data_IF_859321203036
#
_entry.id   IF_859321203036
#
_cell.length_a   1.000
_cell.length_b   1.000
_cell.length_c   1.000
_cell.angle_alpha   90.00
_cell.angle_beta   90.00
_cell.angle_gamma   90.00
#
_symmetry.space_group_name_H-M   'P 1'
#
loop_
_entity.id
_entity.type
_entity.pdbx_description
1 polymer ?
#
# COMPACT_ATOMS: atom_id res chain seq x y z
N UNK A 1 11.69 10.70 4.42
CA UNK A 1 10.30 9.60 4.75
C UNK A 1 9.38 9.52 3.77
N UNK A 2 9.14 8.66 2.97
CA UNK A 2 7.68 8.93 1.90
C UNK A 2 7.03 9.21 2.21
N UNK A 3 5.79 9.48 0.86
CA UNK A 3 4.71 10.23 1.68
C UNK A 3 3.56 9.12 2.13
N UNK A 4 4.29 7.18 1.60
CA UNK A 4 3.30 6.25 1.84
C UNK A 4 4.01 5.55 3.04
N UNK A 5 4.76 6.21 4.19
CA UNK A 5 4.56 5.39 5.29
C UNK A 5 4.12 5.96 5.93
N UNK A 6 3.68 7.21 6.03
CA UNK A 6 2.65 8.84 7.42
C UNK A 6 1.43 7.74 6.92
N UNK A 7 0.96 7.43 5.91
CA UNK A 7 -0.66 6.50 5.65
C UNK A 7 -0.54 5.37 6.22
N UNK A 8 0.71 4.60 6.21
CA UNK A 8 0.54 3.32 6.85
C UNK A 8 0.69 3.29 8.30
N UNK A 9 1.37 4.06 9.01
CA UNK A 9 1.19 4.48 10.77
C UNK A 9 -0.22 4.50 10.82
N UNK A 10 -0.98 5.86 9.57
CA UNK A 10 -1.94 6.11 10.45
C UNK A 10 -3.39 5.00 10.41
N UNK A 11 -3.05 4.31 9.04
CA UNK A 11 -4.02 3.17 9.24
C UNK A 11 -3.55 2.27 10.08
N UNK A 12 -2.38 1.61 10.39
CA UNK A 12 -1.89 0.74 11.33
C UNK A 12 -2.63 1.17 13.03
N UNK A 13 -2.99 2.28 13.50
CA UNK A 13 -3.20 3.07 14.69
C UNK A 13 -4.70 2.83 15.09
N UNK A 14 -5.52 2.88 13.64
CA UNK A 14 -7.02 2.42 13.45
C UNK A 14 -7.41 1.41 13.45
N UNK A 15 -6.30 0.40 12.95
CA UNK A 15 -6.44 -1.12 13.09
C UNK A 15 -6.37 -1.35 14.86
N UNK A 16 -5.68 -0.37 15.50
CA UNK A 16 -5.33 -0.84 16.99
C UNK A 16 -3.59 -1.14 17.87
N UNK A 17 -3.02 -0.88 16.48
CA UNK A 17 -1.69 -0.95 16.74
C UNK A 17 -1.02 0.17 17.58
N UNK A 18 -0.33 -0.26 18.61
CA UNK A 18 0.43 0.84 19.20
C UNK A 18 1.62 1.37 18.75
N UNK A 19 2.06 2.72 19.32
CA UNK A 19 3.24 3.41 18.64
C UNK A 19 4.59 2.18 18.72
N UNK A 20 4.67 1.24 19.57
CA UNK A 20 5.87 0.53 19.51
C UNK A 20 5.82 -0.53 18.27
N UNK A 21 4.52 -1.04 18.24
CA UNK A 21 3.95 -2.17 17.29
C UNK A 21 4.34 -1.30 16.11
N UNK A 22 3.57 -0.39 15.66
CA UNK A 22 4.09 1.00 14.45
C UNK A 22 5.51 1.01 13.51
N UNK A 23 6.14 1.07 14.66
CA UNK A 23 7.74 1.75 14.78
C UNK A 23 8.44 -0.26 14.55
N UNK A 24 8.51 -0.93 14.96
CA UNK A 24 8.82 -2.46 14.86
C UNK A 24 8.47 -2.70 13.06
N UNK A 25 6.96 -2.67 13.26
CA UNK A 25 6.40 -2.49 11.98
C UNK A 25 7.72 -2.18 10.57
N UNK A 26 7.47 -0.83 10.68
CA UNK A 26 8.17 0.19 9.74
C UNK A 26 9.82 -0.54 9.65
N UNK A 27 10.30 -0.54 10.78
CA UNK A 27 11.63 -1.10 10.68
C UNK A 27 11.94 -2.10 10.28
N UNK A 28 11.61 -3.14 10.20
CA UNK A 28 11.00 -4.52 9.80
C UNK A 28 10.63 -4.15 8.16
N UNK A 29 9.64 -3.38 7.50
CA UNK A 29 9.62 -3.38 6.18
C UNK A 29 10.92 -2.39 5.68
N UNK A 30 11.60 -1.63 6.17
CA UNK A 30 12.56 -0.93 6.28
C UNK A 30 13.96 -1.84 5.83
N UNK A 31 14.38 -3.03 6.68
CA UNK A 31 15.34 -3.97 7.04
C UNK A 31 15.09 -4.53 5.51
N UNK A 32 13.54 -4.98 5.03
CA UNK A 32 13.15 -5.99 4.20
C UNK A 32 13.99 -5.13 2.74
N UNK A 33 13.25 -3.81 3.08
CA UNK A 33 13.67 -3.19 1.36
C UNK A 33 14.95 -2.65 1.67
N UNK A 34 16.07 -3.01 2.56
CA UNK A 34 17.56 -2.86 2.41
C UNK A 34 17.79 -3.99 1.54
N UNK A 35 17.30 -5.38 1.76
CA UNK A 35 18.08 -6.21 0.90
C UNK A 35 17.57 -6.38 -0.26
N UNK A 36 18.86 -6.46 -0.97
CA UNK A 36 19.24 -6.22 -2.62
C UNK A 36 18.58 -8.13 -3.52
N UNK A 37 18.36 -7.87 -4.03
CA UNK A 37 17.61 -8.63 -4.63
C UNK A 37 16.52 -9.74 -3.72
N UNK A 38 16.06 -9.32 -2.90
CA UNK A 38 14.55 -9.53 -1.93
C UNK A 38 13.59 -8.94 -2.66
N UNK A 39 12.21 -9.97 -2.76
CA UNK A 39 11.57 -9.76 -3.56
C UNK A 39 10.18 -10.13 -1.76
N UNK A 40 9.27 -9.35 -2.29
CA UNK A 40 7.70 -9.02 -0.98
C UNK A 40 7.19 -10.65 -0.94
N UNK A 41 7.67 -11.56 -2.25
CA UNK A 41 7.22 -12.65 -2.03
C UNK A 41 8.31 -13.82 -1.03
N UNK A 42 9.42 -13.51 -1.36
CA UNK A 42 10.56 -14.21 -0.52
C UNK A 42 10.29 -13.72 0.56
N UNK A 43 10.19 -12.77 1.33
CA UNK A 43 10.27 -11.67 2.52
C UNK A 43 8.46 -12.98 3.37
N UNK A 44 7.56 -12.59 3.41
CA UNK A 44 6.49 -13.53 3.26
C UNK A 44 6.14 -14.40 3.48
N UNK A 45 7.13 -15.29 1.85
CA UNK A 45 7.24 -17.11 2.23
C UNK A 45 8.47 -17.49 3.66
N UNK A 46 9.56 -16.36 3.99
CA UNK A 46 9.80 -17.22 5.14
C UNK A 46 9.33 -16.71 5.94
N UNK A 47 8.24 -15.56 6.65
CA UNK A 47 7.41 -15.40 7.47
C UNK A 47 6.54 -16.38 7.62
N UNK A 48 5.74 -16.86 6.50
CA UNK A 48 4.97 -18.05 6.64
C UNK A 48 5.70 -19.59 7.16
N UNK A 49 6.96 -19.75 7.09
CA UNK A 49 7.92 -20.81 6.96
C UNK A 49 8.22 -20.97 8.32
N UNK A 50 8.32 -19.48 9.45
CA UNK A 50 8.87 -19.92 10.47
C UNK A 50 7.37 -19.80 11.89
N UNK A 51 6.73 -19.45 11.23
CA UNK A 51 5.42 -19.83 12.05
C UNK A 51 5.22 -21.15 12.47
N UNK A 52 4.21 -21.67 13.63
CA UNK A 52 3.83 -22.84 13.66
C UNK A 52 2.84 -22.83 13.16
N UNK A 53 2.00 -23.95 13.39
CA UNK A 53 1.38 -24.88 12.26
C UNK A 53 -0.24 -23.83 12.99
N UNK A 54 0.02 -23.70 14.32
CA UNK A 54 -1.35 -23.71 15.06
C UNK A 54 -1.65 -21.40 14.57
N UNK A 55 -0.32 -20.66 14.61
CA UNK A 55 -0.11 -19.30 14.07
C UNK A 55 -0.58 -19.54 12.65
N UNK A 56 0.00 -19.95 12.15
CA UNK A 56 -0.13 -19.58 10.25
C UNK A 56 -1.60 -19.65 9.89
N UNK A 57 -2.33 -20.23 10.29
CA UNK A 57 -4.02 -19.91 9.71
C UNK A 57 -4.62 -18.83 10.35
N UNK A 58 -4.12 -17.74 11.06
CA UNK A 58 -4.81 -16.77 11.38
C UNK A 58 -3.96 -15.92 10.67
N UNK A 59 -2.05 -15.57 10.42
CA UNK A 59 -1.61 -15.00 9.82
C UNK A 59 -2.14 -15.11 8.12
N UNK A 60 -2.40 -16.21 7.90
CA UNK A 60 -3.26 -15.77 6.55
C UNK A 60 -4.19 -15.41 6.20
N UNK A 61 -5.40 -15.77 7.31
CA UNK A 61 -6.64 -14.59 7.27
C UNK A 61 -5.83 -13.33 7.34
N UNK A 62 -4.62 -12.72 8.06
CA UNK A 62 -4.77 -11.46 8.31
C UNK A 62 -4.36 -10.53 6.80
N UNK A 63 -2.98 -11.66 5.96
CA UNK A 63 -2.86 -11.13 4.60
C UNK A 63 -3.92 -10.74 3.85
N UNK A 64 -5.02 -12.22 3.96
CA UNK A 64 -6.02 -12.22 3.15
C UNK A 64 -7.47 -10.44 3.47
N UNK A 65 -7.10 -10.28 4.43
CA UNK A 65 -8.43 -9.18 4.63
C UNK A 65 -7.45 -8.20 4.66
N UNK A 66 -6.10 -7.96 4.86
CA UNK A 66 -5.22 -6.68 4.19
C UNK A 66 -5.04 -6.52 2.43
N UNK A 67 -4.93 -7.57 1.61
CA UNK A 67 -5.46 -7.62 0.15
C UNK A 67 -6.60 -7.82 0.30
N UNK A 68 -7.60 -7.78 0.54
CA UNK A 68 -9.15 -7.18 0.38
C UNK A 68 -9.38 -5.81 0.57
N UNK A 69 -8.72 -5.25 1.69
CA UNK A 69 -8.61 -3.80 1.63
C UNK A 69 -7.92 -3.04 0.97
N UNK A 70 -7.32 -3.82 0.67
CA UNK A 70 -6.50 -3.16 -0.73
C UNK A 70 -6.81 -2.88 -2.08
N UNK A 71 -7.73 -3.90 -2.50
CA UNK A 71 -8.06 -3.84 -3.59
C UNK A 71 -9.47 -3.46 -3.42
N UNK A 72 -10.44 -3.23 -2.19
CA UNK A 72 -11.28 -2.21 -2.26
C UNK A 72 -11.44 -1.20 -2.15
N UNK A 73 -9.56 -0.76 -1.23
CA UNK A 73 -9.58 1.06 -1.72
C UNK A 73 -9.45 1.14 -3.06
N UNK A 74 -8.37 0.70 -3.73
CA UNK A 74 -8.03 0.73 -5.56
C UNK A 74 -9.30 0.72 -6.06
N UNK A 75 -10.44 -0.19 -5.83
CA UNK A 75 -11.58 -0.04 -6.75
C UNK A 75 -12.55 1.43 -6.53
N UNK A 76 -12.48 1.55 -4.94
CA UNK A 76 -12.38 3.31 -4.76
C UNK A 76 -12.48 4.65 -4.63
N UNK A 77 -10.90 4.45 -5.35
CA UNK A 77 -10.15 5.26 -5.64
C UNK A 77 -10.07 5.75 -7.28
N UNK A 78 -11.37 6.50 -7.33
CA UNK A 78 -11.74 6.89 -8.83
C UNK A 78 -10.80 7.85 -8.80
N UNK A 79 -9.80 8.13 -10.55
CA UNK A 79 -8.86 9.08 -10.38
C UNK A 79 -9.63 10.38 -10.69
N UNK A 80 -9.20 11.72 -9.82
CA UNK A 80 -9.39 12.79 -10.35
C UNK A 80 -9.26 13.45 -11.82
N UNK A 81 -10.16 12.63 -13.07
CA UNK A 81 -9.87 13.14 -14.30
C UNK A 81 -10.60 14.32 -14.09
N UNK A 82 -10.86 15.48 -13.17
CA UNK A 82 -11.27 16.07 -13.79
C UNK A 82 -10.63 17.47 -13.89
N UNK A 83 -9.10 17.32 -13.46
CA UNK A 83 -7.77 18.44 -14.12
C UNK A 83 -7.57 17.65 -15.15
N UNK A 84 -7.20 16.56 -15.53
CA UNK A 84 -6.36 15.95 -16.79
C UNK A 84 -7.44 16.12 -18.25
N UNK A 85 -8.96 16.41 -17.93
CA UNK A 85 -9.81 16.66 -18.78
C UNK A 85 -10.29 17.97 -18.81
N UNK A 86 -10.06 18.54 -18.25
CA UNK A 86 -9.70 20.39 -17.77
C UNK A 86 -8.51 20.46 -18.87
N UNK A 87 -7.28 20.03 -18.63
CA UNK A 87 -6.37 20.21 -19.77
C UNK A 87 -6.25 19.58 -21.15
N UNK A 88 -7.01 18.84 -20.92
CA UNK A 88 -7.52 18.37 -22.81
C UNK A 88 -8.81 19.15 -23.26
N UNK A 89 -9.47 19.55 -22.83
CA UNK A 89 -10.25 20.93 -22.62
C UNK A 89 -9.96 21.98 -23.06
N UNK A 90 -8.80 22.36 -22.71
CA UNK A 90 -7.82 23.43 -22.98
C UNK A 90 -7.58 23.45 -23.93
N UNK A 91 -6.65 22.51 -24.14
CA UNK A 91 -5.65 21.81 -25.58
C UNK A 91 -6.75 22.06 -26.85
N UNK A 92 -7.97 21.49 -26.77
CA UNK A 92 -8.89 21.84 -27.56
C UNK A 92 -9.27 22.57 -28.44
N UNK A 93 -9.64 23.69 -26.94
CA UNK A 93 -9.83 25.13 -27.28
C UNK A 93 -8.66 26.12 -28.12
N UNK A 94 -7.42 25.88 -27.77
CA UNK A 94 -6.32 26.44 -28.07
C UNK A 94 -6.49 25.77 -29.57
N UNK A 95 -6.15 24.46 -29.70
CA UNK A 95 -6.20 23.85 -31.52
C UNK A 95 -7.53 24.54 -32.24
N UNK A 96 -8.50 24.44 -31.88
CA UNK A 96 -9.72 25.35 -32.53
C UNK A 96 -9.67 27.18 -32.57
N UNK A 97 -8.53 27.19 -32.18
CA UNK A 97 -8.49 28.65 -32.65
C UNK A 97 -7.06 29.16 -32.96
N UNK A 98 -6.26 28.15 -33.34
CA UNK A 98 -5.30 28.11 -34.22
C UNK A 98 -5.38 27.71 -35.83
N UNK A 99 -6.74 27.69 -36.49
CA UNK A 99 -7.34 27.18 -37.92
C UNK A 99 -8.07 28.51 -38.43
#
# INVERSE_FOLDING_TARGET
>A
MSNDDDGLAELLHRFGFTEDEVSQVVDELNSFRAIPGTTVERYVNRIINTLDDEDRPAFLKGIMAGLTIRIADEALYEPDYAKDEMKIDMELQRLRFER
#
